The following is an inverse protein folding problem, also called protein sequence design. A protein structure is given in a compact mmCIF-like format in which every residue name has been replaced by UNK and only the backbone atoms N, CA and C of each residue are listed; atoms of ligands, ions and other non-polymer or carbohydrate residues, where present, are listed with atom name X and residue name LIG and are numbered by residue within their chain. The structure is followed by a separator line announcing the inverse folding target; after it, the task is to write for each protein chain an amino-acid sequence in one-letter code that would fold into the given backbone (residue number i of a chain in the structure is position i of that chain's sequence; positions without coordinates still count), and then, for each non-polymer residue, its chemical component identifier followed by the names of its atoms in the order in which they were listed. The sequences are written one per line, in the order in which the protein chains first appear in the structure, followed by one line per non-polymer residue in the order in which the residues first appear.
data_IF_374049573189
#
_entry.id   IF_374049573189
#
_cell.length_a   1.000
_cell.length_b   1.000
_cell.length_c   1.000
_cell.angle_alpha   90.00
_cell.angle_beta   90.00
_cell.angle_gamma   90.00
#
_symmetry.space_group_name_H-M   'P 1'
#
loop_
_entity.id
_entity.type
_entity.pdbx_description
1 polymer ?
#
# COMPACT_ATOMS: atom_id res chain seq x y z
N UNK A 1 2.64 -11.98 -16.94
CA UNK A 1 4.27 -11.72 -16.91
C UNK A 1 3.67 -10.82 -15.54
N UNK A 2 4.18 -10.96 -14.43
CA UNK A 2 3.92 -9.94 -13.06
C UNK A 2 5.26 -9.45 -13.53
N UNK A 3 4.87 -7.79 -13.31
CA UNK A 3 6.27 -6.91 -13.52
C UNK A 3 6.07 -6.11 -11.86
N UNK A 4 7.72 -6.35 -11.61
CA UNK A 4 7.71 -5.54 -10.36
C UNK A 4 8.74 -3.89 -10.48
N UNK A 5 7.97 -3.48 -9.45
CA UNK A 5 9.20 -1.86 -9.33
C UNK A 5 9.23 -1.93 -8.10
N UNK A 6 10.52 -0.91 -7.82
CA UNK A 6 10.98 -0.72 -6.54
C UNK A 6 10.26 0.94 -6.47
N UNK A 7 9.39 0.92 -5.24
CA UNK A 7 8.52 2.03 -5.28
C UNK A 7 8.83 2.63 -4.02
N UNK A 8 9.04 4.22 -3.69
CA UNK A 8 8.69 4.87 -2.52
C UNK A 8 7.07 4.53 -2.02
N UNK A 9 7.37 4.44 -0.81
CA UNK A 9 5.90 4.26 0.10
C UNK A 9 5.64 5.48 0.89
N UNK A 10 4.94 6.19 0.95
CA UNK A 10 4.35 7.25 1.80
C UNK A 10 3.08 7.10 2.35
N UNK A 11 2.93 7.12 3.90
CA UNK A 11 1.77 6.91 4.58
C UNK A 11 1.78 8.18 5.49
N UNK A 12 0.33 9.00 5.17
CA UNK A 12 0.18 10.03 5.58
C UNK A 12 -1.19 10.09 5.98
N UNK A 13 -2.09 11.49 6.49
CA UNK A 13 -3.17 11.38 7.16
C UNK A 13 -3.92 10.87 5.78
N UNK A 14 -4.28 11.91 4.81
CA UNK A 14 -4.22 12.14 3.43
C UNK A 14 -4.87 10.56 2.77
N UNK A 15 -3.39 9.53 2.81
CA UNK A 15 -3.97 8.31 2.83
C UNK A 15 -2.37 7.62 2.24
N UNK A 16 -2.55 6.51 1.59
CA UNK A 16 -1.27 6.19 0.89
C UNK A 16 -0.88 6.78 -0.90
N UNK A 17 0.27 7.14 -0.90
CA UNK A 17 1.13 7.43 -2.28
C UNK A 17 2.45 6.41 -2.33
N UNK A 18 2.63 5.79 -3.45
CA UNK A 18 3.60 4.95 -4.13
C UNK A 18 3.79 5.88 -5.51
N UNK A 19 4.98 6.24 -5.41
CA UNK A 19 5.79 6.69 -6.53
C UNK A 19 7.17 5.48 -7.32
N UNK A 20 6.62 4.86 -8.23
CA UNK A 20 7.98 4.64 -8.80
C UNK A 20 9.19 5.31 -9.20
N UNK A 21 10.50 4.75 -8.38
CA UNK A 21 11.60 5.27 -8.34
C UNK A 21 12.37 5.07 -9.56
N UNK A 22 11.90 4.93 -10.53
CA UNK A 22 12.62 4.17 -12.06
C UNK A 22 11.74 5.05 -13.05
N UNK A 23 10.49 5.37 -12.45
CA UNK A 23 9.08 5.92 -13.74
C UNK A 23 9.09 5.58 -14.88
N UNK A 24 9.17 3.77 -14.49
CA UNK A 24 8.92 2.78 -15.71
C UNK A 24 7.49 2.16 -15.95
N UNK A 25 6.93 1.72 -14.82
CA UNK A 25 5.73 1.35 -15.04
C UNK A 25 4.79 2.32 -14.67
N UNK A 26 4.71 3.27 -13.50
CA UNK A 26 3.88 4.59 -13.86
C UNK A 26 4.93 5.32 -13.05
N UNK A 27 4.09 7.06 -12.68
CA UNK A 27 5.02 8.20 -12.05
C UNK A 27 4.69 8.18 -10.43
N UNK A 28 3.32 7.99 -10.39
CA UNK A 28 2.66 7.93 -8.58
C UNK A 28 1.43 7.33 -8.50
N UNK A 29 0.92 6.52 -7.64
CA UNK A 29 -0.69 6.29 -7.38
C UNK A 29 -0.90 6.87 -5.76
N UNK A 30 -2.33 7.59 -5.39
CA UNK A 30 -2.37 7.97 -4.48
C UNK A 30 -3.98 7.45 -4.10
N UNK A 31 -4.10 6.62 -2.81
CA UNK A 31 -5.41 6.13 -2.78
C UNK A 31 -5.51 7.11 -1.47
N UNK A 32 -6.48 7.73 -1.17
CA UNK A 32 -7.33 8.34 -0.47
C UNK A 32 -7.39 7.94 0.69
N UNK A 33 -7.69 8.63 2.27
CA UNK A 33 -7.81 8.06 3.18
C UNK A 33 -9.06 7.06 3.30
N UNK A 34 -10.05 8.05 3.33
CA UNK A 34 -11.43 7.05 2.50
C UNK A 34 -11.89 6.25 1.65
N UNK A 35 -10.47 5.94 0.97
CA UNK A 35 -10.61 4.59 -0.03
C UNK A 35 -9.91 3.39 0.54
N UNK A 36 -9.20 3.33 1.51
CA UNK A 36 -8.35 2.34 1.91
C UNK A 36 -9.60 1.17 3.11
N UNK A 37 -9.67 0.16 2.66
CA UNK A 37 -10.73 -1.09 3.62
C UNK A 37 -9.73 -1.34 4.47
N UNK A 38 -8.35 -1.81 3.77
CA UNK A 38 -8.12 -3.22 4.93
C UNK A 38 -6.48 -2.52 4.71
N UNK A 39 -5.95 -3.25 5.27
CA UNK A 39 -4.43 -3.25 5.22
C UNK A 39 -3.97 -4.69 6.10
N UNK A 40 -2.96 -5.86 5.53
CA UNK A 40 -2.59 -6.76 6.58
C UNK A 40 -1.35 -7.46 5.85
N UNK A 41 -0.98 -8.58 6.48
CA UNK A 41 0.26 -9.13 6.27
C UNK A 41 0.12 -10.44 5.52
N UNK A 42 0.67 -10.74 4.19
CA UNK A 42 0.06 -11.95 3.73
C UNK A 42 0.29 -13.28 4.07
N UNK A 43 -0.47 -14.14 4.45
CA UNK A 43 -0.45 -15.29 4.81
C UNK A 43 1.10 -16.34 3.87
N UNK A 44 1.61 -16.89 5.06
CA UNK A 44 2.65 -17.41 4.80
C UNK A 44 3.63 -16.74 3.89
N UNK A 45 4.14 -14.94 3.58
CA UNK A 45 4.92 -14.73 3.06
C UNK A 45 5.29 -13.20 3.75
N UNK A 46 6.31 -13.75 4.80
CA UNK A 46 7.20 -12.64 5.85
C UNK A 46 7.28 -11.53 5.51
N UNK A 47 7.76 -11.36 4.43
CA UNK A 47 7.96 -10.07 4.00
C UNK A 47 7.09 -9.30 3.17
N UNK A 48 5.25 -10.15 2.76
CA UNK A 48 4.84 -9.51 1.57
C UNK A 48 3.26 -9.03 3.14
N UNK A 49 3.22 -8.04 2.41
CA UNK A 49 2.09 -6.85 2.87
C UNK A 49 1.06 -6.32 1.41
N UNK A 50 0.49 -6.39 2.16
CA UNK A 50 -0.40 -5.28 0.82
C UNK A 50 -2.15 -4.39 1.94
N UNK A 51 -2.85 -3.47 0.73
CA UNK A 51 -4.12 -3.22 0.99
C UNK A 51 -5.05 -3.34 -0.03
N UNK A 52 -5.74 -3.13 0.54
CA UNK A 52 -7.17 -2.90 -0.48
C UNK A 52 -7.84 -1.33 -0.74
N UNK A 53 -7.60 -1.01 -1.57
CA UNK A 53 -8.20 0.40 -1.93
C UNK A 53 -9.58 0.53 -2.93
N UNK A 54 -10.57 1.14 -2.58
CA UNK A 54 -11.74 1.42 -3.62
C UNK A 54 -10.97 2.57 -4.47
N UNK A 55 -11.37 2.38 -5.36
CA UNK A 55 -10.56 3.24 -6.92
C UNK A 55 -10.89 4.27 -6.89
N UNK A 56 -12.19 5.00 -6.68
CA UNK A 56 -12.27 6.40 -5.87
C UNK A 56 -13.76 5.94 -4.74
N UNK A 57 -14.22 7.00 -4.23
CA UNK A 57 -14.89 7.08 -2.91
C UNK A 57 -16.56 6.46 -3.32
N UNK A 58 -16.16 6.21 -4.86
CA UNK A 58 -17.72 6.33 -5.44
C UNK A 58 -18.18 4.89 -6.35
N UNK A 59 -16.54 4.35 -6.27
CA UNK A 59 -16.67 3.36 -7.21
C UNK A 59 -16.88 1.84 -6.36
N UNK A 60 -17.57 0.67 -6.89
CA UNK A 60 -17.91 -0.49 -6.32
C UNK A 60 -16.67 -1.08 -6.83
N UNK A 61 -15.15 -0.55 -7.72
CA UNK A 61 -14.00 -1.35 -7.43
C UNK A 61 -13.26 -1.23 -6.52
N UNK A 62 -12.54 -2.19 -6.52
CA UNK A 62 -11.67 -2.70 -5.23
C UNK A 62 -10.32 -2.96 -6.63
N UNK A 63 -9.02 -2.14 -5.67
CA UNK A 63 -7.76 -2.97 -5.54
C UNK A 63 -6.93 -3.43 -4.74
N UNK A 64 -6.39 -4.37 -4.84
CA UNK A 64 -5.63 -4.94 -3.89
C UNK A 64 -4.46 -4.63 -4.59
N UNK A 65 -3.15 -3.89 -3.86
CA UNK A 65 -1.72 -3.62 -3.63
C UNK A 65 -1.11 -4.65 -2.58
N UNK A 66 0.22 -5.09 -3.68
CA UNK A 66 0.51 -5.87 -3.08
C UNK A 66 1.81 -5.45 -2.99
N UNK A 67 2.97 -5.66 -1.85
CA UNK A 67 4.25 -4.87 -1.52
C UNK A 67 4.56 -6.13 -1.29
N UNK A 68 6.37 -5.48 -1.40
CA UNK A 68 7.51 -6.20 -0.57
C UNK A 68 8.36 -5.30 0.24
N UNK A 69 8.83 -6.24 1.43
CA UNK A 69 9.44 -5.24 1.82
C UNK A 69 10.74 -5.67 1.47
N UNK A 70 11.72 -4.16 1.42
CA UNK A 70 13.08 -3.89 0.83
C UNK A 70 14.46 -3.65 2.21
N UNK A 71 13.42 -2.50 3.36
CA UNK A 71 14.66 -2.16 3.77
C UNK A 71 13.87 -2.57 4.96
N UNK A 72 14.96 -3.36 6.37
CA UNK A 72 14.64 -4.19 7.03
C UNK A 72 14.88 -3.06 8.58
N UNK A 73 15.00 -2.05 8.04
CA UNK A 73 14.68 -0.87 9.15
C UNK A 73 13.64 -0.19 9.49
N UNK A 74 12.36 -0.67 8.08
CA UNK A 74 11.25 -0.24 7.67
C UNK A 74 10.31 -1.39 7.66
N UNK A 75 10.16 -2.47 8.50
CA UNK A 75 9.42 -3.76 8.60
C UNK A 75 8.00 -3.63 8.17
N UNK A 76 7.80 -4.40 6.86
CA UNK A 76 6.35 -4.72 6.35
C UNK A 76 5.26 -4.43 7.61
N UNK A 77 5.85 -5.35 8.79
CA UNK A 77 4.67 -4.91 9.67
C UNK A 77 4.12 -3.75 10.85
N UNK A 78 5.37 -2.60 10.76
CA UNK A 78 5.25 -1.17 11.31
C UNK A 78 4.63 -0.50 9.84
N UNK A 79 4.80 -0.95 8.83
CA UNK A 79 4.06 0.22 8.01
C UNK A 79 2.44 -0.31 8.14
N UNK A 80 2.11 -1.93 8.22
CA UNK A 80 0.57 -2.19 8.19
C UNK A 80 -0.06 -1.76 9.41
N UNK A 81 0.85 -1.75 10.50
CA UNK A 81 0.52 -1.18 11.76
C UNK A 81 0.11 0.35 11.60
N UNK A 82 0.65 0.81 11.02
CA UNK A 82 0.43 2.42 11.01
C UNK A 82 -0.78 2.66 10.10
N UNK A 83 -0.80 1.83 9.23
CA UNK A 83 -2.10 2.01 8.23
C UNK A 83 -3.29 1.72 8.96
N UNK A 84 -3.19 0.58 9.56
CA UNK A 84 -4.50 0.22 10.31
C UNK A 84 -4.99 1.29 11.57
N UNK A 85 -4.05 1.74 12.03
CA UNK A 85 -4.12 2.55 13.45
C UNK A 85 -4.75 4.14 13.20
N UNK A 86 -3.98 4.17 11.92
CA UNK A 86 -4.07 6.02 11.41
C UNK A 86 -5.18 5.93 10.04
N UNK A 87 -5.09 5.04 9.52
CA UNK A 87 -6.26 5.24 8.02
C UNK A 87 -7.20 4.28 8.14
N UNK A 88 -7.78 3.52 8.73
CA UNK A 88 -8.44 2.24 8.38
C UNK A 88 -9.05 2.09 10.13
N UNK A 89 -8.84 2.89 10.88
CA UNK A 89 -9.22 2.88 12.53
C UNK A 89 -9.35 1.32 12.93
N UNK A 90 -8.19 1.29 13.15
CA UNK A 90 -8.17 -0.60 13.06
C UNK A 90 -7.14 -0.93 14.31
#
# INVERSE_FOLDING_TARGET
RLRTCVCQLKVARDGISLTDHARRQFFRKHYPTACVLYSGMVPGGRRLFGFVARKNTNSQENTAVILCEIEEHQPAEAVVRFVCKYLVGR
#
